data_IF_258500890433
#
_entry.id   IF_258500890433
#
_cell.length_a   1.000
_cell.length_b   1.000
_cell.length_c   1.000
_cell.angle_alpha   90.00
_cell.angle_beta   90.00
_cell.angle_gamma   90.00
#
_symmetry.space_group_name_H-M   'P 1'
#
loop_
_entity.id
_entity.type
_entity.pdbx_description
1 polymer ?
#
# COMPACT_ATOMS: atom_id res chain seq x y z
N UNK A 1 -40.01 12.50 24.77
CA UNK A 1 -38.76 11.80 23.81
C UNK A 1 -38.56 10.41 24.20
N UNK A 2 -38.39 9.93 25.42
CA UNK A 2 -37.98 8.45 25.83
C UNK A 2 -39.33 7.46 25.72
N UNK A 3 -40.81 7.91 25.98
CA UNK A 3 -41.76 6.81 25.54
C UNK A 3 -42.17 6.63 23.67
N UNK A 4 -41.24 7.70 22.90
CA UNK A 4 -40.98 6.96 21.69
C UNK A 4 -40.19 5.77 21.16
N UNK A 5 -39.29 6.23 21.97
CA UNK A 5 -37.49 4.93 22.07
C UNK A 5 -38.19 3.90 22.27
N UNK A 6 -39.15 3.67 23.91
CA UNK A 6 -39.93 2.17 23.88
C UNK A 6 -41.02 1.50 22.90
N UNK A 7 -41.56 2.26 22.45
CA UNK A 7 -42.93 2.29 21.24
C UNK A 7 -41.75 1.29 20.12
N UNK A 8 -41.13 2.24 19.23
CA UNK A 8 -39.69 1.66 18.49
C UNK A 8 -39.42 0.29 18.79
N UNK A 9 -38.69 0.26 19.74
CA UNK A 9 -37.96 -0.96 20.74
C UNK A 9 -39.22 -1.99 20.61
N UNK A 10 -39.96 -1.67 21.24
CA UNK A 10 -41.60 -3.09 21.10
C UNK A 10 -41.97 -2.85 19.97
N UNK A 11 -41.93 -2.46 18.89
CA UNK A 11 -42.09 -2.60 17.37
C UNK A 11 -41.07 -4.00 16.91
N UNK A 12 -39.44 -2.94 16.92
CA UNK A 12 -38.98 -3.81 16.52
C UNK A 12 -38.42 -4.95 16.93
N UNK A 13 -39.39 -5.60 18.05
CA UNK A 13 -39.56 -6.83 18.72
C UNK A 13 -40.52 -7.30 18.22
N UNK A 14 -41.46 -6.65 18.06
CA UNK A 14 -42.89 -7.67 17.60
C UNK A 14 -42.62 -8.23 15.96
N UNK A 15 -41.62 -7.47 14.65
CA UNK A 15 -41.11 -7.52 13.90
C UNK A 15 -39.97 -8.18 13.49
N UNK A 16 -39.15 -9.38 14.12
CA UNK A 16 -38.07 -9.93 14.10
C UNK A 16 -37.61 -9.86 12.86
N UNK A 17 -38.47 -10.73 11.78
CA UNK A 17 -37.37 -11.18 10.62
C UNK A 17 -37.41 -9.36 9.90
N UNK A 18 -37.93 -8.31 10.04
CA UNK A 18 -38.08 -7.19 9.39
C UNK A 18 -37.27 -6.51 9.57
N UNK A 19 -36.70 -6.53 11.50
CA UNK A 19 -36.00 -5.51 11.58
C UNK A 19 -34.58 -6.37 11.79
N UNK A 20 -34.69 -7.81 11.79
CA UNK A 20 -32.62 -8.56 11.44
C UNK A 20 -32.68 -8.54 10.24
N UNK A 21 -33.31 -8.16 9.31
CA UNK A 21 -33.08 -8.08 7.86
C UNK A 21 -32.31 -6.72 7.43
N UNK A 22 -33.45 -5.67 8.56
CA UNK A 22 -32.28 -4.07 8.32
C UNK A 22 -31.34 -3.98 8.90
N UNK A 23 -31.46 -4.35 9.78
CA UNK A 23 -29.63 -4.44 10.74
C UNK A 23 -29.06 -5.29 10.21
N UNK A 24 -29.21 -6.37 9.49
CA UNK A 24 -27.86 -6.87 8.29
C UNK A 24 -27.62 -6.17 6.89
N UNK A 25 -28.45 -5.33 6.82
CA UNK A 25 -28.67 -4.78 5.72
C UNK A 25 -27.40 -3.90 5.87
N UNK A 26 -27.76 -3.04 6.73
CA UNK A 26 -26.84 -1.54 7.02
C UNK A 26 -25.76 -2.02 8.00
N UNK A 27 -25.59 -3.13 8.31
CA UNK A 27 -24.34 -4.01 8.74
C UNK A 27 -23.40 -4.20 7.39
N UNK A 28 -24.12 -4.63 6.91
CA UNK A 28 -23.26 -5.44 5.37
C UNK A 28 -22.81 -4.13 4.66
N UNK A 29 -23.49 -2.80 4.40
CA UNK A 29 -23.10 -1.97 4.22
C UNK A 29 -22.00 -0.92 4.33
N UNK A 30 -21.98 -0.99 5.77
CA UNK A 30 -20.84 -0.39 6.77
C UNK A 30 -19.73 -1.42 6.37
N UNK A 31 -20.01 -2.59 7.13
CA UNK A 31 -18.48 -2.93 6.62
C UNK A 31 -17.92 -3.05 5.33
N UNK A 32 -18.86 -3.60 4.38
CA UNK A 32 -18.11 -3.27 2.74
C UNK A 32 -17.56 -2.03 2.47
N UNK A 33 -18.18 -0.74 3.38
CA UNK A 33 -17.71 0.86 3.09
C UNK A 33 -15.97 0.80 4.04
N UNK A 34 -16.06 0.45 5.27
CA UNK A 34 -15.12 -0.05 6.04
C UNK A 34 -14.08 -0.63 5.36
N UNK A 35 -14.19 -2.12 4.88
CA UNK A 35 -13.08 -2.52 3.60
C UNK A 35 -12.76 -2.05 2.90
N UNK A 36 -13.25 -1.32 2.33
CA UNK A 36 -12.93 -0.21 1.19
C UNK A 36 -11.99 0.36 1.34
N UNK A 37 -12.37 0.95 2.66
CA UNK A 37 -11.22 2.43 2.72
C UNK A 37 -9.89 1.47 3.33
N UNK A 38 -9.82 0.35 4.08
CA UNK A 38 -8.66 -0.23 4.44
C UNK A 38 -8.16 -1.17 3.28
N UNK A 39 -8.43 -1.20 2.36
CA UNK A 39 -7.70 -1.14 1.15
C UNK A 39 -7.34 -0.52 0.71
N UNK A 40 -7.75 0.81 0.37
CA UNK A 40 -7.10 2.32 -0.25
C UNK A 40 -6.00 2.66 1.14
N UNK A 41 -6.15 2.48 2.04
CA UNK A 41 -4.96 3.01 2.95
C UNK A 41 -3.64 1.53 2.71
N UNK A 42 -4.39 0.53 2.94
CA UNK A 42 -3.59 -0.54 2.71
C UNK A 42 -2.43 -0.43 1.06
N UNK A 43 -3.00 -0.33 0.21
CA UNK A 43 -2.57 0.42 -1.27
C UNK A 43 -1.49 1.62 -0.75
N UNK A 44 -2.22 2.62 -0.45
CA UNK A 44 -1.04 3.83 -0.19
C UNK A 44 -0.19 4.00 0.50
N UNK A 45 -0.11 2.54 1.83
CA UNK A 45 0.69 2.27 2.35
C UNK A 45 1.91 1.12 1.68
N UNK A 46 2.09 0.49 0.66
CA UNK A 46 2.41 -0.39 0.28
C UNK A 46 3.04 0.19 -0.42
N UNK A 47 2.26 1.35 -1.32
CA UNK A 47 3.15 1.71 -2.81
C UNK A 47 4.44 2.68 -2.25
N UNK A 48 3.79 3.75 -0.93
CA UNK A 48 4.84 4.54 -0.29
C UNK A 48 5.78 3.59 0.36
N UNK A 49 5.88 2.18 0.96
CA UNK A 49 6.77 1.80 1.41
C UNK A 49 7.83 0.93 0.72
N UNK A 50 7.08 1.01 -0.87
CA UNK A 50 7.90 0.20 -1.85
C UNK A 50 8.69 1.44 -2.78
N UNK A 51 8.19 2.71 -2.56
CA UNK A 51 8.81 3.95 -2.69
C UNK A 51 9.89 4.68 -1.65
N UNK A 52 9.48 4.74 -0.53
CA UNK A 52 10.63 4.70 0.30
C UNK A 52 11.58 4.37 0.62
N UNK A 53 11.61 3.14 0.40
CA UNK A 53 13.35 2.81 0.12
C UNK A 53 14.09 3.53 -0.75
N UNK A 54 15.24 4.49 0.18
CA UNK A 54 15.92 5.52 -0.57
C UNK A 54 16.86 5.07 -1.22
N UNK A 55 16.83 4.08 -2.25
CA UNK A 55 17.58 2.89 -3.16
C UNK A 55 17.65 3.74 -4.29
N UNK A 56 18.35 4.81 -4.29
CA UNK A 56 18.76 5.94 -5.50
C UNK A 56 19.79 4.59 -6.62
N UNK A 57 18.87 4.16 -7.89
CA UNK A 57 19.29 3.35 -9.00
C UNK A 57 19.87 4.24 -9.34
N UNK A 58 21.46 4.10 -9.47
CA UNK A 58 22.44 4.95 -10.44
C UNK A 58 22.18 4.40 -12.09
N UNK A 59 21.98 4.68 -12.98
CA UNK A 59 21.46 4.45 -14.40
C UNK A 59 22.57 5.49 -15.59
N UNK A 60 23.27 4.95 -16.50
CA UNK A 60 23.76 5.82 -17.00
C UNK A 60 22.65 6.68 -18.17
N UNK A 61 22.87 7.90 -18.49
CA UNK A 61 21.42 8.90 -18.85
C UNK A 61 21.11 8.27 -20.39
N UNK A 62 21.55 7.11 -21.00
CA UNK A 62 21.13 7.38 -22.11
C UNK A 62 20.76 5.80 -22.68
N UNK A 63 20.92 5.20 -21.37
CA UNK A 63 20.27 3.60 -21.54
C UNK A 63 18.95 2.91 -20.76
N UNK A 64 18.07 2.64 -21.23
CA UNK A 64 16.61 2.73 -20.47
C UNK A 64 16.70 1.24 -19.77
N UNK A 65 17.50 0.27 -20.31
CA UNK A 65 17.45 -1.07 -19.78
C UNK A 65 18.34 -1.28 -19.32
N UNK A 66 18.91 -1.80 -17.76
CA UNK A 66 19.60 -1.96 -16.83
C UNK A 66 20.65 -3.03 -17.19
N UNK A 67 20.54 -3.99 -17.99
CA UNK A 67 21.45 -4.93 -18.35
C UNK A 67 22.54 -4.41 -19.64
N UNK A 68 22.40 -3.40 -19.94
CA UNK A 68 23.40 -2.26 -20.75
C UNK A 68 24.39 -1.49 -20.35
N UNK A 69 24.04 -1.05 -19.37
CA UNK A 69 24.55 0.45 -18.36
C UNK A 69 25.87 -0.28 -18.12
N UNK A 70 27.06 0.43 -18.85
CA UNK A 70 28.83 -0.05 -18.53
C UNK A 70 29.04 0.59 -17.53
N UNK A 71 28.75 0.49 -16.13
CA UNK A 71 29.35 1.61 -14.89
C UNK A 71 30.62 1.06 -14.18
N UNK A 72 31.91 2.07 -14.36
CA UNK A 72 32.91 1.37 -13.89
C UNK A 72 33.23 1.23 -12.18
N UNK A 73 33.24 0.02 -11.66
CA UNK A 73 33.11 -0.06 -10.81
C UNK A 73 33.96 0.34 -9.84
N UNK A 74 34.79 1.39 -9.80
CA UNK A 74 35.29 2.68 -9.54
C UNK A 74 34.58 4.01 -8.63
N UNK A 75 33.05 3.71 -9.75
CA UNK A 75 32.22 4.36 -8.84
C UNK A 75 31.46 4.27 -7.57
N UNK A 76 31.16 2.98 -7.33
CA UNK A 76 30.90 2.67 -5.80
C UNK A 76 31.55 3.16 -4.70
N UNK A 77 32.85 2.74 -4.91
CA UNK A 77 33.92 3.38 -4.01
C UNK A 77 33.90 5.10 -3.95
N UNK A 78 33.49 6.12 -4.92
CA UNK A 78 32.76 7.44 -4.63
C UNK A 78 31.95 7.68 -3.97
N UNK A 79 30.98 6.99 -4.64
CA UNK A 79 29.37 7.03 -3.91
C UNK A 79 29.41 6.50 -2.86
N UNK A 80 30.20 5.82 -2.20
CA UNK A 80 29.92 5.26 -0.46
C UNK A 80 31.01 6.35 -0.22
N UNK A 81 31.67 7.33 -0.27
CA UNK A 81 32.46 8.19 -0.10
C UNK A 81 31.41 9.14 0.62
N UNK A 82 30.19 9.41 0.13
CA UNK A 82 29.61 10.68 0.02
C UNK A 82 28.75 10.54 1.55
N UNK A 83 28.51 11.90 2.14
CA UNK A 83 27.99 11.82 3.58
C UNK A 83 26.70 11.41 3.46
N UNK A 84 26.14 11.60 2.59
CA UNK A 84 24.65 11.58 2.62
C UNK A 84 24.25 9.60 2.17
N UNK A 85 25.77 9.07 2.00
CA UNK A 85 24.93 7.57 1.27
C UNK A 85 25.42 6.33 2.40
N UNK A 86 24.36 5.43 3.18
CA UNK A 86 24.94 4.68 4.00
C UNK A 86 25.12 3.58 3.25
N UNK A 87 24.52 3.20 2.02
CA UNK A 87 25.59 1.89 1.78
C UNK A 87 25.73 1.87 0.02
N UNK A 88 26.75 1.70 -0.64
CA UNK A 88 26.48 1.42 -1.85
C UNK A 88 26.69 0.11 -2.42
N UNK A 89 25.75 -0.28 -3.15
CA UNK A 89 26.25 -1.83 -3.68
C UNK A 89 26.25 -1.75 -5.40
N UNK A 90 27.04 -2.90 -5.92
CA UNK A 90 26.98 -2.90 -7.58
C UNK A 90 26.16 -4.01 -7.74
N UNK A 91 25.14 -3.33 -8.49
CA UNK A 91 24.29 -4.56 -9.14
C UNK A 91 24.33 -4.69 -10.43
N UNK A 92 24.99 -5.31 -11.19
CA UNK A 92 25.53 -5.59 -12.48
C UNK A 92 24.33 -7.09 -12.71
N UNK A 93 23.12 -6.51 -13.37
CA UNK A 93 22.55 -7.92 -14.24
C UNK A 93 23.23 -8.42 -15.34
N UNK A 94 24.45 -9.13 -15.00
CA UNK A 94 25.07 -9.66 -16.20
C UNK A 94 23.77 -10.69 -16.36
N UNK A 95 23.88 -9.97 -17.93
CA UNK A 95 22.81 -11.27 -18.82
C UNK A 95 23.93 -11.71 -19.50
N UNK A 96 24.51 -13.12 -18.79
CA UNK A 96 25.63 -14.15 -19.94
C UNK A 96 25.26 -14.17 -20.85
N UNK A 97 25.38 -13.49 -21.88
CA UNK A 97 25.17 -14.33 -23.23
C UNK A 97 26.64 -15.19 -23.36
N UNK A 98 26.11 -16.51 -24.44
CA UNK A 98 27.26 -17.21 -24.48
C UNK A 98 28.55 -16.66 -25.43
#
# INVERSE_FOLDING_TARGET
MLMLLRLALKNASGNRIRTVLTIIGVSVAIFIFCFFQSIQDAMSRIIKDAGEQNNLVVMEKVISCPSNSYLPDNYVEKIEKMPEVEIAMPVLLAVSDP
#
